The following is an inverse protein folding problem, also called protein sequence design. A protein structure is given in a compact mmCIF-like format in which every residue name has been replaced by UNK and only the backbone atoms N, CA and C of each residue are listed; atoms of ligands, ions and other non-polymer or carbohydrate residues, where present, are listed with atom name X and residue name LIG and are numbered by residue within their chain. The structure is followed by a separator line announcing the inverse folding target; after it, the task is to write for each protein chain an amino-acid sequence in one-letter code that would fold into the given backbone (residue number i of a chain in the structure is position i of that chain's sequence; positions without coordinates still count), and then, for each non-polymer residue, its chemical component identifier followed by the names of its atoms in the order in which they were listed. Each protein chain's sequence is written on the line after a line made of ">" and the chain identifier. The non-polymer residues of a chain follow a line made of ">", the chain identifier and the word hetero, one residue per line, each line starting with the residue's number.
data_IF_241372669170
#
_entry.id   IF_241372669170
#
_cell.length_a   1.000
_cell.length_b   1.000
_cell.length_c   1.000
_cell.angle_alpha   90.00
_cell.angle_beta   90.00
_cell.angle_gamma   90.00
#
_symmetry.space_group_name_H-M   'P 1'
#
loop_
_entity.id
_entity.type
_entity.pdbx_description
1 polymer ?
#
# COMPACT_ATOMS: atom_id res chain seq x y z
N UNK A 1 -10.56 11.81 1.26
CA UNK A 1 -10.45 11.63 2.74
C UNK A 1 -8.95 11.78 2.89
N UNK A 2 -7.98 11.62 1.78
CA UNK A 2 -6.50 11.53 2.51
C UNK A 2 -6.46 13.16 2.08
N UNK A 3 -6.85 14.05 0.91
CA UNK A 3 -6.83 15.12 1.26
C UNK A 3 -7.43 16.33 2.04
N UNK A 4 -8.59 15.47 2.88
CA UNK A 4 -8.60 16.38 4.37
C UNK A 4 -7.81 15.91 5.44
N UNK A 5 -7.11 17.02 5.83
CA UNK A 5 -6.37 17.04 7.02
C UNK A 5 -6.40 16.52 8.38
N UNK A 6 -8.05 17.02 8.84
CA UNK A 6 -8.51 16.25 10.05
C UNK A 6 -8.66 14.83 9.98
N UNK A 7 -9.08 14.65 9.08
CA UNK A 7 -8.99 13.02 8.24
C UNK A 7 -8.04 11.74 7.92
N UNK A 8 -6.88 12.87 7.70
CA UNK A 8 -5.84 11.80 7.19
C UNK A 8 -4.93 11.65 8.75
N UNK A 9 -4.92 12.05 9.81
CA UNK A 9 -4.35 12.05 10.69
C UNK A 9 -5.10 11.22 11.99
N UNK A 10 -6.21 10.64 11.56
CA UNK A 10 -7.20 9.56 12.22
C UNK A 10 -7.29 8.41 11.77
N UNK A 11 -7.04 8.64 10.30
CA UNK A 11 -7.35 7.08 9.22
C UNK A 11 -6.27 6.43 8.86
N UNK A 12 -6.73 5.30 8.26
CA UNK A 12 -5.64 4.80 7.01
C UNK A 12 -6.85 4.01 5.76
N UNK A 13 -6.07 4.46 4.81
CA UNK A 13 -6.60 4.13 3.82
C UNK A 13 -6.06 3.04 3.12
N UNK A 14 -6.40 1.96 2.88
CA UNK A 14 -6.02 1.05 2.60
C UNK A 14 -6.45 0.35 0.65
N UNK A 15 -5.63 -0.21 -0.37
CA UNK A 15 -5.77 -0.05 -1.48
C UNK A 15 -5.54 -1.27 -2.12
N UNK A 16 -5.90 -1.79 -2.89
CA UNK A 16 -5.64 -3.46 -3.51
C UNK A 16 -4.93 -3.16 -4.82
N UNK A 17 -3.99 -3.32 -5.59
CA UNK A 17 -4.08 -3.60 -7.48
C UNK A 17 -4.45 -4.56 -7.71
N UNK A 18 -5.06 -5.67 -6.79
CA UNK A 18 -5.83 -6.51 -7.55
C UNK A 18 -6.86 -5.90 -8.41
N UNK A 19 -7.73 -5.74 -7.54
CA UNK A 19 -9.02 -5.27 -7.97
C UNK A 19 -8.92 -3.97 -9.33
N UNK A 20 -7.81 -2.94 -9.38
CA UNK A 20 -8.09 -2.00 -9.68
C UNK A 20 -7.26 -2.10 -11.04
N UNK A 21 -6.36 -3.14 -11.10
CA UNK A 21 -5.81 -3.25 -12.36
C UNK A 21 -5.58 -4.98 -12.76
N UNK A 22 -6.76 -5.72 -12.11
CA UNK A 22 -6.81 -6.94 -12.55
C UNK A 22 -6.00 -8.04 -12.57
N UNK A 23 -5.22 -7.55 -11.31
CA UNK A 23 -4.05 -8.26 -10.92
C UNK A 23 -4.39 -9.32 -9.95
N UNK A 24 -5.23 -9.79 -9.34
CA UNK A 24 -5.50 -10.35 -8.27
C UNK A 24 -4.90 -11.27 -7.60
N UNK A 25 -4.75 -11.96 -8.51
CA UNK A 25 -3.26 -13.49 -8.13
C UNK A 25 -1.82 -13.18 -7.77
N UNK A 26 -1.81 -11.64 -7.84
CA UNK A 26 -0.40 -11.16 -7.53
C UNK A 26 -0.24 -10.32 -5.82
N UNK A 27 -1.54 -10.33 -5.26
CA UNK A 27 -1.59 -10.04 -3.81
C UNK A 27 -0.75 -9.06 -3.30
N UNK A 28 -0.62 -8.15 -4.50
CA UNK A 28 0.06 -6.98 -3.93
C UNK A 28 -1.25 -5.58 -3.45
N UNK A 29 -1.06 -5.12 -2.14
CA UNK A 29 -1.36 -3.68 -2.16
C UNK A 29 -0.74 -3.01 -1.20
N UNK A 30 -1.40 -1.79 -1.20
CA UNK A 30 -0.61 -0.88 0.26
C UNK A 30 -1.84 -0.17 0.89
N UNK A 31 -1.18 0.48 2.10
CA UNK A 31 -1.69 1.60 2.95
C UNK A 31 -1.12 2.76 2.79
N UNK A 32 -2.10 3.89 3.13
CA UNK A 32 -1.39 5.10 4.10
C UNK A 32 -2.01 5.74 5.14
N UNK A 33 -1.02 5.83 5.93
CA UNK A 33 -1.69 5.95 7.39
C UNK A 33 -0.31 7.38 7.79
N UNK A 34 -0.78 7.92 8.95
CA UNK A 34 0.02 8.61 10.25
C UNK A 34 0.95 8.07 9.97
N UNK A 35 1.94 8.68 10.03
CA UNK A 35 3.58 8.30 10.77
C UNK A 35 3.10 7.96 11.84
N UNK A 36 2.60 7.82 13.04
CA UNK A 36 3.21 7.16 14.49
C UNK A 36 2.56 5.50 14.20
N UNK A 37 0.93 5.53 13.25
CA UNK A 37 -0.27 4.46 13.25
C UNK A 37 1.24 3.37 11.74
N UNK A 38 1.57 4.19 10.96
CA UNK A 38 2.50 3.54 9.74
C UNK A 38 3.57 2.48 10.32
N UNK A 39 4.55 3.20 11.53
CA UNK A 39 5.57 2.80 12.36
C UNK A 39 4.79 1.21 12.90
N UNK A 40 3.68 0.97 13.45
CA UNK A 40 3.09 -0.04 13.96
C UNK A 40 2.87 -1.07 12.78
N UNK A 41 2.06 -0.62 11.77
CA UNK A 41 1.87 -1.14 10.79
C UNK A 41 2.99 -2.19 9.95
N UNK A 42 4.17 -1.16 9.80
CA UNK A 42 5.77 -1.98 9.69
C UNK A 42 6.90 -3.23 10.55
N UNK A 43 5.81 -2.78 11.69
CA UNK A 43 6.75 -3.98 13.42
C UNK A 43 5.39 -5.18 12.52
N UNK A 44 4.14 -5.22 12.57
CA UNK A 44 3.06 -5.98 12.54
C UNK A 44 3.41 -6.68 11.30
N UNK A 45 3.98 -6.47 9.97
CA UNK A 45 4.40 -6.62 8.87
C UNK A 45 5.32 -7.45 8.80
N UNK A 46 6.27 -7.14 9.36
CA UNK A 46 7.62 -8.22 9.48
C UNK A 46 7.42 -9.34 9.88
N UNK A 47 6.33 -9.55 11.10
CA UNK A 47 6.06 -10.99 11.42
C UNK A 47 4.84 -11.40 10.70
N UNK A 48 3.73 -10.52 10.10
CA UNK A 48 2.74 -11.48 9.21
C UNK A 48 3.13 -11.71 7.72
N UNK A 49 4.12 -10.68 7.06
CA UNK A 49 4.65 -11.17 5.68
C UNK A 49 5.80 -10.84 5.58
N UNK A 50 6.38 -9.86 6.28
CA UNK A 50 8.03 -10.15 6.44
C UNK A 50 8.52 -9.25 4.98
N UNK A 51 8.44 -9.79 3.51
CA UNK A 51 8.31 -9.04 2.46
C UNK A 51 7.01 -9.16 1.51
N UNK A 52 6.84 -8.47 0.71
CA UNK A 52 6.07 -8.10 -0.86
C UNK A 52 7.02 -9.27 -1.88
N UNK A 53 6.33 -10.05 -2.63
CA UNK A 53 7.06 -10.43 -4.33
C UNK A 53 7.74 -8.95 -4.74
N UNK A 54 9.33 -8.94 -4.46
CA UNK A 54 9.56 -8.28 -5.62
C UNK A 54 9.61 -7.69 -6.90
N UNK A 55 9.80 -8.54 -8.10
CA UNK A 55 9.34 -8.58 -9.39
C UNK A 55 7.79 -8.09 -9.19
N UNK A 56 6.43 -8.38 -8.99
CA UNK A 56 5.79 -7.69 -8.17
C UNK A 56 5.73 -6.10 -8.31
N UNK A 57 6.14 -5.93 -7.11
CA UNK A 57 6.40 -4.26 -6.60
C UNK A 57 7.19 -3.52 -7.79
N UNK A 58 8.52 -4.12 -8.62
CA UNK A 58 9.31 -3.43 -9.36
C UNK A 58 7.93 -3.08 -11.08
N UNK A 59 7.20 -3.70 -11.14
CA UNK A 59 6.48 -3.62 -12.19
C UNK A 59 5.29 -2.87 -12.16
N UNK A 60 4.96 -3.29 -10.94
CA UNK A 60 3.46 -2.33 -10.63
C UNK A 60 4.23 -0.52 -10.30
N UNK A 61 5.47 -0.55 -9.86
CA UNK A 61 6.65 0.43 -9.72
C UNK A 61 6.44 1.85 -11.25
N UNK A 62 7.03 0.19 -12.00
CA UNK A 62 6.79 1.15 -13.58
C UNK A 62 6.10 1.33 -14.18
N UNK A 63 4.67 0.56 -13.70
CA UNK A 63 3.29 0.88 -14.51
C UNK A 63 3.46 2.15 -14.36
N UNK A 64 3.05 2.60 -12.52
CA UNK A 64 2.56 3.71 -12.14
C UNK A 64 3.14 4.92 -12.47
N UNK A 65 4.80 4.64 -12.91
CA UNK A 65 5.99 5.94 -13.66
C UNK A 65 4.56 6.56 -15.18
N UNK A 66 4.38 5.22 -15.11
CA UNK A 66 3.74 5.37 -16.82
C UNK A 66 2.63 5.62 -17.51
N UNK A 67 1.68 5.87 -15.73
CA UNK A 67 0.36 6.64 -15.98
C UNK A 67 0.21 7.87 -15.64
N UNK A 68 1.40 8.52 -14.69
CA UNK A 68 1.49 9.93 -14.56
C UNK A 68 2.56 10.70 -15.51
#
# INVERSE_FOLDING_TARGET
>A
MLAHPQLCERAVAVSSFGKTYHMTGWKVGYCVAPAPISAEIRKVHQYLTFSVNTPAQLALADMLRAET
#
